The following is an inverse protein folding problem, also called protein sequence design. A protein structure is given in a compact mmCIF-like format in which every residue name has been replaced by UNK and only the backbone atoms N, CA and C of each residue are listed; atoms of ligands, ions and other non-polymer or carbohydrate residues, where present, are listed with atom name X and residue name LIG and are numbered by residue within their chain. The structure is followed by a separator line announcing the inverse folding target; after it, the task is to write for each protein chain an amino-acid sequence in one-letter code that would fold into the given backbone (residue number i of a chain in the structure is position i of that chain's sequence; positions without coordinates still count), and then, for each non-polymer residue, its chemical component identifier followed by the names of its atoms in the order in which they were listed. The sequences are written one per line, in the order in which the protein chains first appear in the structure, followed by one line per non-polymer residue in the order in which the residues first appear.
data_IF_769546363873
#
_entry.id   IF_769546363873
#
_cell.length_a   1.000
_cell.length_b   1.000
_cell.length_c   1.000
_cell.angle_alpha   90.00
_cell.angle_beta   90.00
_cell.angle_gamma   90.00
#
_symmetry.space_group_name_H-M   'P 1'
#
loop_
_entity.id
_entity.type
_entity.pdbx_description
1 polymer ?
#
# COMPACT_ATOMS: atom_id res chain seq x y z
N UNK A 1 23.25 -0.13 -17.33
CA UNK A 1 24.11 -0.25 -16.35
C UNK A 1 22.95 -0.88 -15.17
N UNK A 2 23.23 -2.00 -13.89
CA UNK A 2 22.51 -2.06 -13.03
C UNK A 2 23.34 -0.79 -11.70
N UNK A 3 23.33 -0.14 -11.64
CA UNK A 3 23.22 0.22 -10.53
C UNK A 3 23.04 -0.31 -9.45
N UNK A 4 23.72 -0.81 -8.73
CA UNK A 4 23.40 -2.23 -7.38
C UNK A 4 22.98 -0.72 -6.47
N UNK A 5 21.32 -0.23 -6.05
CA UNK A 5 20.81 0.56 -5.62
C UNK A 5 20.46 0.23 -3.97
N UNK A 6 20.92 -0.62 -3.88
CA UNK A 6 20.96 -1.22 -2.65
C UNK A 6 22.24 -2.81 -2.28
N UNK A 7 22.75 -1.99 -1.60
CA UNK A 7 24.16 -3.24 -1.39
C UNK A 7 24.42 -3.19 0.26
N UNK A 8 23.08 -3.00 0.22
CA UNK A 8 22.80 -4.03 1.79
C UNK A 8 21.99 -5.17 1.83
N UNK A 9 22.53 -6.01 3.11
CA UNK A 9 21.64 -6.96 3.39
C UNK A 9 20.87 -6.21 4.93
N UNK A 10 19.45 -7.27 4.98
CA UNK A 10 18.97 -7.10 6.34
C UNK A 10 19.28 -8.61 7.16
N UNK A 11 19.43 -8.58 8.01
CA UNK A 11 19.54 -9.79 8.74
C UNK A 11 18.19 -10.44 9.52
N UNK A 12 18.14 -11.41 9.43
CA UNK A 12 16.80 -11.97 9.91
C UNK A 12 16.44 -10.87 11.25
N UNK A 13 17.23 -10.89 12.24
CA UNK A 13 16.88 -10.13 13.37
C UNK A 13 16.10 -8.43 12.84
N UNK A 14 16.68 -7.94 11.67
CA UNK A 14 16.03 -6.68 11.62
C UNK A 14 14.69 -6.59 10.36
N UNK A 15 14.63 -7.97 10.19
CA UNK A 15 13.13 -8.59 9.28
C UNK A 15 12.26 -8.52 10.26
N UNK A 16 13.09 -8.93 11.45
CA UNK A 16 11.70 -9.90 12.41
C UNK A 16 11.21 -8.81 13.30
N UNK A 17 12.39 -7.84 13.40
CA UNK A 17 11.81 -6.59 14.24
C UNK A 17 10.98 -5.34 13.34
N UNK A 18 11.23 -5.51 12.00
CA UNK A 18 10.24 -4.97 11.10
C UNK A 18 8.62 -5.35 11.19
N UNK A 19 8.61 -6.93 11.29
CA UNK A 19 7.17 -7.42 11.18
C UNK A 19 6.75 -7.14 12.72
N UNK A 20 8.04 -7.43 13.93
CA UNK A 20 6.96 -6.98 15.36
C UNK A 20 6.61 -5.39 15.55
N UNK A 21 7.11 -4.25 14.57
CA UNK A 21 6.85 -3.54 14.71
C UNK A 21 4.92 -3.24 13.68
N UNK A 22 4.98 -3.99 12.93
CA UNK A 22 3.72 -3.82 11.96
C UNK A 22 2.39 -4.72 12.80
N UNK A 23 3.19 -5.76 13.22
CA UNK A 23 1.99 -5.98 14.79
C UNK A 23 1.72 -5.50 15.90
N UNK A 24 2.54 -4.49 16.15
CA UNK A 24 2.37 -3.60 17.44
C UNK A 24 1.04 -2.56 16.73
N UNK A 25 1.60 -1.80 15.38
CA UNK A 25 0.87 -1.22 14.81
C UNK A 25 -0.77 -1.73 15.09
N UNK A 26 -0.80 -2.98 13.98
CA UNK A 26 -2.55 -3.71 14.09
C UNK A 26 -3.38 -4.15 15.67
N UNK A 27 -2.15 -4.07 16.03
CA UNK A 27 -2.63 -4.15 17.92
C UNK A 27 -2.93 -2.42 18.37
N UNK A 28 -2.05 -1.54 18.14
CA UNK A 28 -2.81 -0.36 18.62
C UNK A 28 -3.50 0.17 17.47
N UNK A 29 -4.29 -0.33 16.16
CA UNK A 29 -4.75 0.31 15.56
C UNK A 29 -6.29 -0.27 15.31
N UNK A 30 -6.34 -1.83 16.13
CA UNK A 30 -7.71 -2.68 16.09
C UNK A 30 -8.48 -1.98 16.77
N UNK A 31 -8.85 -0.91 17.58
CA UNK A 31 -9.86 0.05 18.06
C UNK A 31 -10.65 0.86 16.91
N UNK A 32 -9.55 1.21 16.13
CA UNK A 32 -10.52 1.88 15.34
C UNK A 32 -10.52 1.46 13.70
N UNK A 33 -10.04 0.27 13.77
CA UNK A 33 -10.36 -0.96 12.84
C UNK A 33 -11.83 -1.17 12.15
N UNK A 34 -11.98 -0.69 10.80
CA UNK A 34 -13.55 -0.47 10.33
C UNK A 34 -13.11 -1.70 9.03
N UNK A 35 -14.18 -2.89 9.21
CA UNK A 35 -13.98 -3.93 7.68
C UNK A 35 -14.93 -3.53 7.19
N UNK A 36 -15.05 -2.77 5.81
CA UNK A 36 -15.82 -2.03 4.94
C UNK A 36 -15.31 -3.01 3.53
N UNK A 37 -16.49 -3.74 3.30
CA UNK A 37 -16.55 -4.85 2.17
C UNK A 37 -16.98 -3.76 1.13
N UNK A 38 -16.67 -4.32 -0.57
CA UNK A 38 -16.61 -3.42 -1.68
C UNK A 38 -18.00 -2.67 -1.83
N UNK A 39 -18.81 -3.68 -1.92
CA UNK A 39 -20.16 -2.57 -1.69
C UNK A 39 -20.49 -1.29 -1.35
N UNK A 40 -19.38 -1.19 0.15
CA UNK A 40 -19.71 -0.50 1.93
C UNK A 40 -19.03 0.71 0.99
N UNK A 41 -18.12 0.80 0.47
CA UNK A 41 -16.57 1.09 -0.04
C UNK A 41 -17.13 2.42 -0.73
N UNK A 42 -18.26 1.76 -2.10
CA UNK A 42 -18.68 2.21 -3.38
C UNK A 42 -19.98 3.09 -2.52
N UNK A 43 -20.74 2.84 -1.81
CA UNK A 43 -21.91 3.82 -1.20
C UNK A 43 -21.39 4.68 0.00
N UNK A 44 -20.82 4.48 0.42
CA UNK A 44 -20.19 5.37 1.18
C UNK A 44 -19.07 6.80 0.74
N UNK A 45 -19.61 7.88 1.25
CA UNK A 45 -19.65 9.26 0.46
C UNK A 45 -17.90 9.35 0.17
N UNK A 46 -18.14 10.17 -1.27
CA UNK A 46 -16.96 10.34 -1.68
C UNK A 46 -15.92 11.24 -1.05
N UNK A 47 -16.03 10.91 0.11
CA UNK A 47 -15.22 11.69 1.01
C UNK A 47 -13.26 11.53 0.82
N UNK A 48 -12.33 12.70 0.91
CA UNK A 48 -11.27 12.56 0.79
C UNK A 48 -10.63 12.94 2.18
N UNK A 49 -9.11 12.34 2.54
CA UNK A 49 -8.66 13.17 3.85
C UNK A 49 -8.56 14.79 3.69
N UNK A 50 -8.48 15.37 2.14
CA UNK A 50 -8.42 16.86 2.23
C UNK A 50 -10.07 17.57 2.58
N UNK A 51 -11.35 16.86 2.75
CA UNK A 51 -12.41 16.99 2.96
C UNK A 51 -12.79 17.25 4.42
N UNK A 52 -11.83 17.29 5.36
CA UNK A 52 -12.21 16.91 7.13
C UNK A 52 -12.03 18.48 6.92
N UNK A 53 -11.73 19.77 6.29
CA UNK A 53 -12.27 21.04 6.21
C UNK A 53 -13.37 21.12 6.47
N UNK A 54 -14.48 20.48 5.60
CA UNK A 54 -16.07 20.77 5.63
C UNK A 54 -16.49 20.02 6.71
N UNK A 55 -15.74 19.04 6.97
CA UNK A 55 -16.89 18.20 8.17
C UNK A 55 -16.22 18.91 9.78
N UNK A 56 -15.20 19.80 9.75
CA UNK A 56 -14.87 20.81 10.78
C UNK A 56 -15.92 22.03 11.03
N UNK A 57 -16.34 22.46 9.64
CA UNK A 57 -17.13 23.41 9.18
C UNK A 57 -18.61 23.37 9.75
N UNK A 58 -18.84 22.19 9.47
CA UNK A 58 -20.27 21.29 9.66
C UNK A 58 -20.65 21.28 11.19
N UNK A 59 -19.53 20.62 11.73
CA UNK A 59 -18.89 20.45 13.14
C UNK A 59 -19.30 21.74 14.34
N UNK A 60 -18.33 23.20 13.44
CA UNK A 60 -18.58 24.21 13.66
C UNK A 60 -20.16 24.54 13.92
N UNK A 61 -20.32 24.43 13.03
CA UNK A 61 -22.40 25.17 12.50
C UNK A 61 -23.30 24.47 13.38
N UNK A 62 -22.76 23.01 13.83
CA UNK A 62 -23.70 22.23 14.66
C UNK A 62 -23.67 22.55 15.90
N UNK A 63 -22.50 23.09 16.40
CA UNK A 63 -22.15 23.42 17.97
C UNK A 63 -22.51 24.87 18.50
N UNK A 64 -22.66 25.47 17.36
CA UNK A 64 -22.77 27.27 17.08
C UNK A 64 -24.32 26.95 17.21
N UNK A 65 -25.41 26.28 16.47
CA UNK A 65 -26.96 26.28 16.46
C UNK A 65 -27.34 24.55 16.84
N UNK A 66 -27.14 24.21 17.83
CA UNK A 66 -27.55 23.19 18.75
C UNK A 66 -28.88 23.10 18.59
N UNK A 67 -29.49 24.21 19.09
CA UNK A 67 -31.34 24.24 18.49
C UNK A 67 -31.74 24.29 17.67
N UNK A 68 -31.24 24.13 16.82
CA UNK A 68 -32.16 23.80 15.37
C UNK A 68 -31.36 22.76 14.84
N UNK A 69 -30.57 22.01 15.83
CA UNK A 69 -30.03 20.39 14.68
C UNK A 69 -31.54 19.54 15.60
N UNK A 70 -31.56 18.44 14.71
CA UNK A 70 -32.72 17.51 15.35
C UNK A 70 -32.25 16.45 15.83
N UNK A 71 -32.47 16.06 17.05
CA UNK A 71 -31.93 15.02 17.38
C UNK A 71 -31.35 13.90 17.40
N UNK A 72 -32.17 13.52 16.29
CA UNK A 72 -32.06 12.29 14.88
C UNK A 72 -31.05 12.69 14.13
N UNK A 73 -30.42 13.98 14.04
CA UNK A 73 -29.31 13.79 13.27
C UNK A 73 -28.20 13.59 13.61
N UNK A 74 -27.53 13.36 14.27
CA UNK A 74 -26.26 12.56 15.26
C UNK A 74 -25.11 13.22 15.70
N UNK A 75 -25.53 14.71 15.98
CA UNK A 75 -24.53 15.63 16.36
C UNK A 75 -23.68 14.80 17.22
N UNK A 76 -24.10 14.19 17.68
CA UNK A 76 -22.88 13.76 18.91
C UNK A 76 -21.86 12.87 18.26
N UNK A 77 -22.52 11.93 17.66
CA UNK A 77 -21.06 11.44 17.07
C UNK A 77 -20.41 12.62 15.63
N UNK A 78 -20.76 13.16 15.07
CA UNK A 78 -20.07 14.39 14.39
C UNK A 78 -19.15 15.11 15.47
N UNK A 79 -19.70 15.21 16.65
CA UNK A 79 -18.47 16.10 17.14
C UNK A 79 -16.89 14.83 17.65
N UNK A 80 -17.42 13.11 17.68
CA UNK A 80 -16.73 12.28 18.33
C UNK A 80 -15.80 11.86 16.94
N UNK A 81 -16.28 12.02 15.48
CA UNK A 81 -15.95 11.26 14.44
C UNK A 81 -14.93 12.25 13.80
N UNK A 82 -14.80 13.90 14.05
CA UNK A 82 -14.27 14.97 13.43
C UNK A 82 -12.92 14.69 14.07
N UNK A 83 -12.97 15.11 15.68
CA UNK A 83 -11.48 14.73 15.94
C UNK A 83 -10.95 13.33 15.51
N UNK A 84 -11.30 12.20 15.60
CA UNK A 84 -10.93 11.29 15.47
C UNK A 84 -10.19 11.23 14.01
N UNK A 85 -11.11 12.02 13.17
CA UNK A 85 -10.83 11.44 11.33
C UNK A 85 -9.70 12.20 11.67
N UNK A 86 -9.28 13.73 12.15
CA UNK A 86 -8.35 14.59 11.81
C UNK A 86 -6.72 13.98 12.76
N UNK A 87 -7.03 12.93 13.69
CA UNK A 87 -5.84 11.96 14.20
C UNK A 87 -5.43 10.94 12.94
N UNK A 88 -6.42 10.36 12.23
CA UNK A 88 -6.47 9.38 11.64
C UNK A 88 -5.92 9.20 10.72
N UNK A 89 -6.11 10.74 9.80
CA UNK A 89 -5.81 10.98 8.64
C UNK A 89 -4.26 11.22 8.36
N UNK A 90 -3.09 11.44 10.05
CA UNK A 90 -1.85 11.53 10.25
C UNK A 90 -1.26 10.32 10.06
N UNK A 91 -2.02 9.28 10.78
CA UNK A 91 -1.75 8.14 10.70
C UNK A 91 -1.51 7.13 9.27
N UNK A 92 -2.81 7.63 8.39
CA UNK A 92 -2.82 6.95 7.08
C UNK A 92 -1.74 7.70 6.28
N UNK A 93 -1.72 9.12 6.28
CA UNK A 93 -0.77 9.61 5.38
C UNK A 93 0.73 8.67 5.89
N UNK A 94 1.26 8.56 7.01
CA UNK A 94 2.33 8.11 7.65
C UNK A 94 2.81 6.21 7.17
N UNK A 95 1.69 5.48 7.53
CA UNK A 95 1.04 4.28 7.07
C UNK A 95 1.57 4.27 5.24
N UNK A 96 0.48 4.78 4.53
CA UNK A 96 0.70 5.05 2.80
C UNK A 96 2.32 5.11 2.32
N UNK A 97 2.86 6.25 2.74
CA UNK A 97 4.40 6.54 2.95
C UNK A 97 5.40 5.44 3.13
N UNK A 98 4.97 4.80 4.23
CA UNK A 98 5.75 3.53 4.55
C UNK A 98 5.46 2.16 3.45
N UNK A 99 4.58 2.07 3.10
CA UNK A 99 3.53 1.33 2.30
C UNK A 99 4.53 1.27 1.02
N UNK A 100 4.64 2.98 0.34
CA UNK A 100 5.07 3.28 -1.02
C UNK A 100 6.41 2.79 -0.76
N UNK A 101 7.29 3.32 0.52
CA UNK A 101 8.82 2.77 0.37
C UNK A 101 9.15 1.63 0.43
N UNK A 102 8.62 0.85 1.03
CA UNK A 102 8.81 -0.64 1.24
C UNK A 102 8.53 -1.19 0.11
N UNK A 103 7.34 -1.06 -1.13
CA UNK A 103 7.49 -1.69 -2.09
C UNK A 103 8.05 -1.03 -3.11
N UNK A 104 8.62 0.13 -3.15
CA UNK A 104 9.90 0.65 -4.41
C UNK A 104 11.21 0.36 -3.63
N UNK A 105 11.28 0.07 -2.20
CA UNK A 105 12.39 -0.79 -2.06
C UNK A 105 12.45 -1.92 -2.72
N UNK A 106 11.64 -2.84 -2.18
CA UNK A 106 11.05 -4.41 -2.85
C UNK A 106 11.46 -4.85 -4.49
N UNK A 107 11.17 -3.41 -5.25
CA UNK A 107 10.97 -3.44 -6.69
C UNK A 107 12.22 -3.43 -6.94
N UNK A 108 13.54 -2.41 -6.36
CA UNK A 108 14.39 -1.74 -6.81
C UNK A 108 15.11 -3.08 -6.23
N UNK A 109 15.61 -3.99 -5.33
CA UNK A 109 16.55 -5.14 -4.98
C UNK A 109 16.02 -6.03 -5.69
N UNK A 110 14.91 -6.63 -6.34
CA UNK A 110 14.30 -7.18 -7.00
C UNK A 110 14.88 -6.88 -9.04
N UNK A 111 14.70 -5.61 -8.99
CA UNK A 111 15.30 -5.15 -10.30
C UNK A 111 16.35 -5.45 -10.65
N UNK A 112 17.48 -5.21 -9.69
CA UNK A 112 18.66 -5.74 -9.74
C UNK A 112 19.17 -6.62 -9.98
N UNK A 113 18.83 -7.85 -8.61
CA UNK A 113 18.68 -9.16 -9.29
C UNK A 113 17.95 -9.94 -10.52
N UNK A 114 16.75 -9.35 -11.06
CA UNK A 114 17.22 -9.59 -11.93
C UNK A 114 17.36 -9.21 -13.42
N UNK A 115 18.37 -8.46 -13.38
CA UNK A 115 19.09 -7.79 -14.63
C UNK A 115 20.15 -8.63 -14.66
N UNK A 116 20.59 -9.12 -13.78
CA UNK A 116 22.03 -9.84 -13.33
C UNK A 116 21.38 -11.39 -13.57
N UNK A 117 20.34 -12.18 -13.74
CA UNK A 117 19.41 -13.20 -13.83
C UNK A 117 19.68 -13.61 -14.96
N UNK A 118 18.96 -12.51 -15.95
CA UNK A 118 18.47 -12.30 -17.38
C UNK A 118 19.76 -12.28 -18.21
N UNK A 119 20.85 -11.80 -17.56
CA UNK A 119 22.60 -11.80 -18.26
C UNK A 119 22.95 -13.25 -17.93
N UNK A 120 22.69 -13.83 -17.06
CA UNK A 120 23.50 -15.21 -16.62
C UNK A 120 22.30 -16.10 -17.84
N UNK A 121 21.06 -16.23 -17.53
CA UNK A 121 20.14 -16.66 -18.18
C UNK A 121 20.67 -16.89 -20.07
N UNK A 122 21.08 -15.31 -20.71
CA UNK A 122 21.19 -15.23 -22.15
C UNK A 122 22.57 -16.18 -22.40
N UNK A 123 23.46 -16.17 -21.75
CA UNK A 123 24.98 -16.80 -21.49
C UNK A 123 24.82 -18.34 -21.73
N UNK A 124 23.77 -18.97 -20.39
CA UNK A 124 23.59 -19.96 -20.30
C UNK A 124 22.73 -20.42 -21.62
N UNK A 125 21.63 -20.04 -22.10
CA UNK A 125 21.10 -20.39 -23.20
C UNK A 125 21.97 -20.20 -24.38
N UNK A 126 22.98 -19.09 -24.77
CA UNK A 126 23.79 -19.69 -26.15
C UNK A 126 24.81 -20.71 -25.52
N UNK A 127 24.98 -20.98 -24.47
CA UNK A 127 26.03 -22.20 -24.92
C UNK A 127 25.19 -23.79 -24.89
N UNK A 128 23.86 -23.79 -24.71
CA UNK A 128 23.04 -25.16 -25.24
C UNK A 128 22.41 -25.39 -23.63
N UNK A 129 21.57 -26.22 -23.95
CA UNK A 129 20.98 -27.12 -22.75
C UNK A 129 21.88 -28.43 -22.17
N UNK A 130 22.52 -28.46 -21.26
CA UNK A 130 22.74 -29.56 -20.54
C UNK A 130 21.73 -29.99 -19.03
N UNK A 131 22.27 -30.85 -19.08
CA UNK A 131 21.60 -31.77 -17.40
C UNK A 131 21.94 -30.30 -15.92
N UNK A 132 23.14 -29.41 -16.11
CA UNK A 132 23.13 -28.61 -15.12
C UNK A 132 22.30 -27.43 -15.58
N UNK A 133 21.78 -27.43 -16.75
CA UNK A 133 21.06 -25.99 -16.71
C UNK A 133 20.06 -25.84 -17.22
N UNK A 134 19.30 -27.24 -17.65
CA UNK A 134 18.27 -27.60 -17.52
C UNK A 134 16.99 -26.81 -17.34
N UNK A 135 16.78 -27.29 -16.01
CA UNK A 135 15.91 -26.72 -14.98
C UNK A 135 15.52 -25.15 -15.03
N UNK A 136 16.77 -24.44 -14.80
CA UNK A 136 16.91 -23.17 -14.79
C UNK A 136 16.52 -22.27 -16.26
N UNK A 137 17.05 -23.03 -17.46
CA UNK A 137 16.57 -22.33 -18.49
C UNK A 137 15.15 -22.79 -19.05
N UNK A 138 14.17 -23.84 -18.53
CA UNK A 138 13.51 -23.89 -18.25
C UNK A 138 12.29 -22.73 -17.41
N UNK A 139 12.80 -23.03 -16.66
CA UNK A 139 12.29 -21.94 -15.34
C UNK A 139 12.43 -20.19 -15.75
N UNK A 140 12.81 -20.07 -16.66
CA UNK A 140 13.19 -18.45 -16.94
C UNK A 140 12.58 -18.55 -18.65
N UNK A 141 12.85 -19.30 -19.41
CA UNK A 141 12.35 -19.47 -20.59
C UNK A 141 10.69 -19.24 -20.48
N UNK A 142 10.03 -20.30 -19.69
CA UNK A 142 8.30 -20.33 -19.03
C UNK A 142 7.95 -18.82 -18.58
N UNK A 143 9.12 -17.91 -17.66
CA UNK A 143 8.59 -16.21 -17.34
C UNK A 143 8.57 -15.76 -18.56
N UNK A 144 9.31 -15.67 -19.16
CA UNK A 144 9.44 -14.78 -20.40
C UNK A 144 8.20 -15.13 -21.67
N UNK A 145 8.39 -16.61 -21.96
CA UNK A 145 6.84 -17.10 -22.81
C UNK A 145 5.57 -16.40 -22.47
N UNK A 146 5.42 -16.26 -21.15
CA UNK A 146 4.09 -15.27 -20.90
C UNK A 146 3.76 -14.15 -21.45
N UNK A 147 4.99 -13.93 -21.92
CA UNK A 147 4.77 -11.87 -22.45
C UNK A 147 4.40 -11.08 -21.49
N UNK A 148 4.55 -9.88 -21.44
CA UNK A 148 4.18 -8.89 -20.56
C UNK A 148 3.06 -8.61 -20.14
N UNK A 149 2.95 -9.48 -18.96
CA UNK A 149 1.83 -9.01 -17.61
C UNK A 149 0.59 -7.90 -17.58
N UNK A 150 -0.35 -7.74 -17.92
CA UNK A 150 -1.06 -6.25 -18.64
C UNK A 150 -0.80 -5.79 -17.51
N UNK A 151 -0.49 -4.35 -17.66
CA UNK A 151 -0.58 -3.15 -16.18
C UNK A 151 -1.72 -3.81 -15.62
N UNK A 152 -1.71 -3.68 -13.86
CA UNK A 152 -2.68 -3.51 -13.09
C UNK A 152 -4.20 -2.58 -13.63
N UNK A 153 -5.35 -2.58 -13.83
CA UNK A 153 -5.70 -1.55 -14.49
C UNK A 153 -5.73 0.04 -14.13
N UNK A 154 -5.55 0.76 -14.37
CA UNK A 154 -5.37 1.94 -14.71
C UNK A 154 -6.84 2.59 -14.06
N UNK A 155 -6.66 2.82 -12.44
CA UNK A 155 -7.60 3.74 -12.34
C UNK A 155 -8.05 4.90 -12.91
N UNK A 156 -9.49 4.56 -13.85
CA UNK A 156 -10.13 5.79 -14.70
C UNK A 156 -9.57 7.14 -14.30
N UNK A 157 -9.57 7.74 -15.29
CA UNK A 157 -8.91 9.50 -15.21
C UNK A 157 -10.15 9.88 -14.86
N UNK A 158 -10.63 10.71 -13.46
CA UNK A 158 -11.60 11.03 -12.90
C UNK A 158 -12.06 12.41 -13.75
N UNK A 159 -12.85 12.50 -14.11
CA UNK A 159 -13.60 13.26 -14.29
C UNK A 159 -14.01 14.67 -13.78
#
# INVERSE_FOLDING_TARGET
MSQNLIAQTMTDVQRDALLADLAAFDAKWGPYKVNLGPDQIANIAKLSPSDIGLLEIALTFTQQNAGSISADQGAAALAQDVPLARQAIIVDAAAQQKAAMTRNTLIAIMSDAFVVANGIYRVEKAKGKNPQNETFLEAYGAHFARGPQEPPPANPPNP
#
